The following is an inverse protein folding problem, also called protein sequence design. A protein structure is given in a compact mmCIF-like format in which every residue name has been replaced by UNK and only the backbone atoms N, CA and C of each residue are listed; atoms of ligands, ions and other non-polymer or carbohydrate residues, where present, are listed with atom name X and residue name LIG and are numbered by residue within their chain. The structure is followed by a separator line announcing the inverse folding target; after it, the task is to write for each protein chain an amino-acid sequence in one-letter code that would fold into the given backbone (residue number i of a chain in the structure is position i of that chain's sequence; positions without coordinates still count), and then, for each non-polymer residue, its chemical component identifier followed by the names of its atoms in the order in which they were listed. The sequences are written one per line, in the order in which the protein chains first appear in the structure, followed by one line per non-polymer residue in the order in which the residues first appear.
data_IF_474467023258
#
_entry.id   IF_474467023258
#
_cell.length_a   1.000
_cell.length_b   1.000
_cell.length_c   1.000
_cell.angle_alpha   90.00
_cell.angle_beta   90.00
_cell.angle_gamma   90.00
#
_symmetry.space_group_name_H-M   'P 1'
#
loop_
_entity.id
_entity.type
_entity.pdbx_description
1 polymer ?
#
# COMPACT_ATOMS: atom_id res chain seq x y z
N UNK A 1 -23.41 -47.75 20.66
CA UNK A 1 -23.44 -46.75 19.45
C UNK A 1 -22.97 -45.36 19.82
N UNK A 2 -23.66 -44.82 21.23
CA UNK A 2 -22.69 -43.26 21.29
C UNK A 2 -21.78 -43.09 21.75
N UNK A 3 -21.03 -43.84 22.09
CA UNK A 3 -19.51 -43.43 22.82
C UNK A 3 -18.49 -43.61 21.66
N UNK A 4 -18.79 -44.55 20.96
CA UNK A 4 -17.94 -44.93 19.49
C UNK A 4 -18.16 -43.00 18.51
N UNK A 5 -19.56 -42.37 18.02
CA UNK A 5 -19.67 -41.19 17.83
C UNK A 5 -19.24 -40.27 18.12
N UNK A 6 -19.42 -39.97 19.98
CA UNK A 6 -18.22 -38.75 20.36
C UNK A 6 -16.63 -39.09 19.99
N UNK A 7 -16.41 -40.22 20.04
CA UNK A 7 -14.96 -40.64 19.86
C UNK A 7 -14.46 -40.12 18.34
N UNK A 8 -15.37 -40.81 17.49
CA UNK A 8 -15.25 -40.23 16.14
C UNK A 8 -15.08 -38.67 16.09
N UNK A 9 -16.16 -37.55 16.72
CA UNK A 9 -16.08 -36.09 16.49
C UNK A 9 -15.00 -35.56 17.55
N UNK A 10 -14.52 -36.16 18.60
CA UNK A 10 -13.20 -35.69 18.62
C UNK A 10 -12.33 -35.45 18.27
N UNK A 11 -11.78 -36.86 17.58
CA UNK A 11 -10.73 -37.67 16.78
C UNK A 11 -11.11 -36.51 14.92
N UNK A 12 -11.76 -35.96 14.87
CA UNK A 12 -12.04 -34.82 13.40
C UNK A 12 -12.03 -33.40 14.25
N UNK A 13 -12.08 -33.27 15.47
CA UNK A 13 -12.13 -32.20 15.80
C UNK A 13 -10.23 -31.39 15.74
N UNK A 14 -9.97 -32.24 16.14
CA UNK A 14 -8.17 -32.91 16.46
C UNK A 14 -7.67 -31.64 15.14
N UNK A 15 -8.16 -32.21 14.36
CA UNK A 15 -7.83 -31.78 12.88
C UNK A 15 -7.47 -29.98 12.34
N UNK A 16 -8.40 -29.02 13.78
CA UNK A 16 -8.54 -28.03 13.86
C UNK A 16 -6.86 -27.28 14.11
N UNK A 17 -6.39 -28.33 15.07
CA UNK A 17 -4.95 -27.56 14.84
C UNK A 17 -3.65 -27.30 13.92
N UNK A 18 -4.08 -27.73 12.35
CA UNK A 18 -3.45 -27.79 11.33
C UNK A 18 -4.62 -27.15 10.28
N UNK A 19 -5.10 -26.41 11.21
CA UNK A 19 -6.32 -24.75 9.97
C UNK A 19 -4.99 -23.86 10.02
N UNK A 20 -4.44 -23.70 8.92
CA UNK A 20 -3.99 -22.63 7.90
C UNK A 20 -5.09 -21.64 7.82
N UNK A 21 -5.08 -20.52 8.17
CA UNK A 21 -5.71 -19.53 7.58
C UNK A 21 -4.85 -19.14 6.23
N UNK A 22 -5.48 -18.65 5.08
CA UNK A 22 -5.14 -18.62 3.64
C UNK A 22 -5.72 -16.80 3.92
N UNK A 23 -5.14 -15.65 3.93
CA UNK A 23 -5.51 -14.52 4.06
C UNK A 23 -5.20 -13.49 2.95
N UNK A 24 -4.51 -14.29 1.64
CA UNK A 24 -4.34 -13.67 0.56
C UNK A 24 -5.34 -13.92 -0.48
N UNK A 25 -6.32 -12.73 -0.61
CA UNK A 25 -6.91 -12.13 -2.05
C UNK A 25 -6.57 -12.88 -3.19
N UNK A 26 -5.12 -13.38 -3.45
CA UNK A 26 -4.68 -13.03 -5.07
C UNK A 26 -4.59 -14.50 -4.64
N UNK A 27 -4.56 -15.62 -3.49
CA UNK A 27 -4.68 -16.88 -3.79
C UNK A 27 -5.99 -17.69 -3.92
N UNK A 28 -7.25 -16.85 -3.53
CA UNK A 28 -8.53 -17.51 -3.44
C UNK A 28 -9.14 -17.46 -4.83
N UNK A 29 -8.71 -16.28 -6.02
CA UNK A 29 -9.19 -16.30 -6.30
C UNK A 29 -8.97 -17.03 -8.13
N UNK A 30 -8.08 -17.97 -8.06
CA UNK A 30 -6.81 -18.43 -9.31
C UNK A 30 -7.20 -19.99 -8.57
N UNK A 31 -7.35 -20.74 -9.45
CA UNK A 31 -7.25 -22.35 -9.23
C UNK A 31 -5.67 -22.47 -9.15
N UNK A 32 -5.12 -23.52 -8.29
CA UNK A 32 -4.12 -23.70 -8.29
C UNK A 32 -3.02 -24.08 -9.30
N UNK A 33 -3.55 -24.84 -10.63
CA UNK A 33 -2.79 -25.29 -11.39
C UNK A 33 -3.20 -24.43 -12.99
N UNK A 34 -3.81 -23.04 -12.59
CA UNK A 34 -4.14 -22.05 -14.01
C UNK A 34 -2.72 -21.75 -14.45
N UNK A 35 -2.54 -21.56 -15.64
CA UNK A 35 -1.27 -20.82 -16.24
C UNK A 35 -0.94 -19.69 -15.83
N UNK A 36 -2.14 -18.99 -15.28
CA UNK A 36 -1.42 -17.48 -14.58
C UNK A 36 -0.64 -17.69 -13.11
N UNK A 37 -0.65 -18.45 -12.68
CA UNK A 37 0.47 -18.64 -11.42
C UNK A 37 1.69 -18.92 -12.15
N UNK A 38 2.01 -19.83 -13.43
CA UNK A 38 2.88 -19.80 -13.82
C UNK A 38 3.72 -18.23 -14.22
N UNK A 39 2.82 -17.97 -14.95
CA UNK A 39 3.34 -16.70 -15.82
C UNK A 39 3.41 -15.61 -14.10
N UNK A 40 2.85 -15.58 -12.97
CA UNK A 40 2.90 -14.68 -12.14
C UNK A 40 4.11 -15.64 -11.25
N UNK A 41 4.70 -16.48 -11.10
CA UNK A 41 5.65 -16.92 -10.66
C UNK A 41 6.87 -16.56 -11.96
N UNK A 42 7.11 -16.68 -12.70
CA UNK A 42 7.95 -16.02 -14.00
C UNK A 42 8.05 -14.34 -13.59
N UNK A 43 6.79 -13.81 -13.62
CA UNK A 43 7.16 -12.39 -13.79
C UNK A 43 7.53 -12.27 -12.10
N UNK A 44 7.40 -12.33 -11.48
CA UNK A 44 7.68 -12.37 -9.99
C UNK A 44 9.07 -12.33 -9.93
N UNK A 45 9.45 -13.20 -10.46
CA UNK A 45 11.25 -13.33 -10.20
C UNK A 45 12.13 -12.72 -11.38
N UNK A 46 11.34 -12.67 -12.35
CA UNK A 46 12.06 -11.48 -13.45
C UNK A 46 11.96 -9.91 -13.07
N UNK A 47 11.10 -9.47 -12.32
CA UNK A 47 11.29 -8.39 -11.75
C UNK A 47 12.09 -8.17 -10.27
N UNK A 48 12.17 -9.56 -9.41
CA UNK A 48 12.68 -9.33 -8.16
C UNK A 48 12.19 -9.36 -7.29
N UNK A 49 10.47 -8.78 -7.52
CA UNK A 49 9.08 -8.75 -6.64
C UNK A 49 9.61 -9.49 -5.74
N UNK A 50 10.79 -9.86 -4.52
CA UNK A 50 10.10 -10.44 -3.19
C UNK A 50 9.45 -10.05 -1.86
N UNK A 51 8.19 -9.87 -2.64
CA UNK A 51 7.44 -9.66 -1.08
C UNK A 51 5.83 -9.18 -1.85
N UNK A 52 4.57 -9.38 -0.98
CA UNK A 52 3.79 -8.52 -1.77
C UNK A 52 3.87 -7.57 -2.27
N UNK A 53 3.52 -6.77 -2.83
CA UNK A 53 3.08 -5.17 -3.20
C UNK A 53 2.60 -4.24 -2.56
N UNK A 54 2.29 -3.87 -1.95
CA UNK A 54 1.54 -3.04 -1.05
C UNK A 54 2.02 -1.74 -1.46
N UNK A 55 0.53 -1.07 -2.45
CA UNK A 55 0.01 0.05 -2.92
C UNK A 55 -0.06 0.69 -2.12
N UNK A 56 0.52 1.92 -1.30
CA UNK A 56 -0.53 2.87 -0.69
C UNK A 56 -1.08 3.78 -1.75
N UNK A 57 -2.18 4.11 -1.95
CA UNK A 57 -2.73 5.52 -2.33
C UNK A 57 -3.33 6.15 -1.58
N UNK A 58 -2.95 7.53 -1.44
CA UNK A 58 -3.58 8.88 -1.17
C UNK A 58 -4.62 9.49 -2.33
N UNK A 59 -5.73 9.07 -1.59
CA UNK A 59 -6.71 10.49 -2.53
C UNK A 59 -6.81 11.67 -1.35
N UNK A 60 -6.75 13.09 -2.02
CA UNK A 60 -7.40 14.19 -1.61
C UNK A 60 -8.02 14.87 -2.18
N UNK A 61 -8.65 15.22 -1.55
CA UNK A 61 -10.43 16.42 -1.64
C UNK A 61 -9.99 17.49 -1.00
N UNK A 62 -10.82 18.39 -1.63
CA UNK A 62 -11.06 19.80 -0.77
C UNK A 62 -12.26 20.09 -0.05
N UNK A 63 -12.32 20.16 1.48
CA UNK A 63 -12.93 20.05 2.24
C UNK A 63 -14.72 20.22 2.10
N UNK A 64 -14.26 21.67 0.72
CA UNK A 64 -15.45 22.08 0.30
C UNK A 64 -15.66 21.96 -1.11
N UNK A 65 -15.61 21.04 -1.79
CA UNK A 65 -15.62 20.03 -2.63
C UNK A 65 -15.00 21.01 -3.96
N UNK A 66 -14.04 21.75 -3.58
CA UNK A 66 -13.82 22.91 -4.77
C UNK A 66 -12.13 22.40 -5.40
N UNK A 67 -11.78 23.02 -5.67
CA UNK A 67 -10.28 22.73 -6.78
C UNK A 67 -8.96 22.82 -4.96
N UNK A 68 -8.43 21.57 -5.27
CA UNK A 68 -7.26 21.56 -4.31
C UNK A 68 -6.26 22.74 -4.69
N UNK A 69 -6.48 23.01 -6.05
CA UNK A 69 -4.99 23.94 -6.40
C UNK A 69 -5.28 25.49 -6.12
N UNK A 70 -5.38 25.49 -4.99
CA UNK A 70 -6.10 27.20 -4.61
C UNK A 70 -4.99 27.18 -3.18
N UNK A 71 -4.38 28.13 -2.87
CA UNK A 71 -3.00 28.30 -2.48
C UNK A 71 -2.96 27.35 -1.07
N UNK A 72 -3.98 27.77 -0.18
CA UNK A 72 -4.30 27.32 1.61
C UNK A 72 -4.58 25.50 1.05
N UNK A 73 -5.16 25.14 -0.13
CA UNK A 73 -4.99 23.60 0.21
C UNK A 73 -3.83 22.92 -0.49
N UNK A 74 -3.43 23.62 -1.95
CA UNK A 74 -2.25 23.17 -2.09
C UNK A 74 -1.08 23.00 -1.46
N UNK A 75 -0.97 24.33 -0.69
CA UNK A 75 0.13 24.11 0.66
C UNK A 75 0.00 23.11 1.69
N UNK A 76 -1.42 22.66 1.95
CA UNK A 76 -1.57 21.28 2.79
C UNK A 76 -1.17 20.03 1.99
N UNK A 77 -1.06 20.35 0.82
CA UNK A 77 -1.10 18.97 -0.15
C UNK A 77 0.50 18.33 -0.01
N UNK A 78 0.88 19.80 -0.33
CA UNK A 78 2.56 19.55 -0.20
C UNK A 78 2.91 19.18 1.27
N UNK A 79 2.52 19.16 1.91
CA UNK A 79 3.22 19.63 3.62
C UNK A 79 2.61 17.83 3.45
N UNK A 80 1.29 17.49 3.63
CA UNK A 80 1.04 15.81 3.61
C UNK A 80 1.70 14.93 2.62
N UNK A 81 2.49 15.28 1.74
CA UNK A 81 2.68 14.46 0.84
C UNK A 81 4.32 14.69 1.22
N UNK A 82 5.42 15.71 1.84
CA UNK A 82 6.27 15.91 1.91
C UNK A 82 6.19 15.01 3.84
N UNK A 83 5.34 15.03 4.20
CA UNK A 83 5.40 14.13 5.43
C UNK A 83 5.32 12.90 5.34
N UNK A 84 4.36 11.95 4.60
CA UNK A 84 4.34 10.87 4.40
C UNK A 84 5.33 10.00 3.30
N UNK A 85 6.18 10.85 2.93
CA UNK A 85 7.21 10.57 1.92
C UNK A 85 8.54 10.33 3.11
N UNK A 86 9.34 11.68 3.37
CA UNK A 86 10.40 12.31 4.59
C UNK A 86 10.02 11.93 5.69
N UNK A 87 9.00 12.39 6.36
CA UNK A 87 9.13 12.32 7.70
C UNK A 87 8.45 11.39 9.23
N UNK A 88 7.38 10.79 7.62
CA UNK A 88 6.86 9.33 8.55
C UNK A 88 7.78 8.22 8.96
N UNK A 89 8.28 8.35 10.37
CA UNK A 89 8.63 7.39 10.79
C UNK A 89 7.83 6.42 11.67
N UNK A 90 8.09 5.35 11.94
CA UNK A 90 7.13 4.06 12.37
C UNK A 90 8.04 3.26 13.31
N UNK A 91 8.34 3.38 14.47
CA UNK A 91 8.92 2.04 15.57
C UNK A 91 8.33 1.17 15.66
N UNK A 92 8.75 -0.47 15.39
CA UNK A 92 8.39 -1.45 15.50
C UNK A 92 9.48 -2.04 16.20
N UNK A 93 9.31 -2.79 17.19
CA UNK A 93 10.09 -3.87 17.90
C UNK A 93 11.90 -3.11 17.81
N UNK A 94 11.56 -2.29 18.19
CA UNK A 94 13.30 -1.00 18.56
C UNK A 94 13.40 -0.62 17.34
N UNK A 95 12.96 -0.81 16.23
CA UNK A 95 14.04 -0.50 14.96
C UNK A 95 12.93 0.60 14.50
N UNK A 96 13.63 1.78 14.20
CA UNK A 96 13.00 2.84 13.11
C UNK A 96 12.83 2.53 11.94
N UNK A 97 11.12 2.24 11.56
CA UNK A 97 11.73 2.29 9.73
C UNK A 97 10.70 3.37 9.50
N UNK A 98 11.20 4.02 7.94
CA UNK A 98 11.43 5.05 7.36
C UNK A 98 10.24 4.39 5.86
N UNK A 99 10.17 5.80 5.30
CA UNK A 99 9.13 5.13 3.74
C UNK A 99 10.61 4.30 3.24
N UNK A 100 11.75 5.56 3.18
CA UNK A 100 12.48 5.04 2.25
C UNK A 100 13.20 3.42 2.30
N UNK A 101 12.97 2.94 3.60
CA UNK A 101 13.13 1.60 3.67
C UNK A 101 12.44 0.81 3.17
N UNK A 102 11.55 0.58 2.66
CA UNK A 102 10.11 -0.07 2.11
C UNK A 102 9.76 0.19 0.29
N UNK A 103 10.14 1.83 0.13
CA UNK A 103 10.17 2.01 -0.98
C UNK A 103 10.47 0.97 -2.43
N UNK A 104 11.64 0.19 -2.25
CA UNK A 104 12.28 -0.16 -3.22
C UNK A 104 12.66 0.74 -4.48
N UNK A 105 11.98 0.19 -5.19
CA UNK A 105 12.54 0.77 -6.94
C UNK A 105 11.58 1.81 -7.22
N UNK A 106 10.56 2.16 -6.05
CA UNK A 106 8.92 3.26 -6.58
C UNK A 106 9.18 4.43 -5.54
N UNK A 107 10.49 4.47 -4.91
CA UNK A 107 10.24 5.83 -4.04
C UNK A 107 10.37 7.20 -4.96
N UNK A 108 10.80 6.76 -5.86
CA UNK A 108 10.58 8.37 -6.92
C UNK A 108 8.99 8.60 -7.45
N UNK A 109 8.21 7.65 -7.41
CA UNK A 109 6.89 7.45 -8.19
C UNK A 109 6.23 8.47 -7.67
N UNK A 110 6.30 9.49 -6.38
CA UNK A 110 5.84 10.09 -6.01
C UNK A 110 6.18 11.49 -5.76
N UNK A 111 7.42 11.71 -6.30
CA UNK A 111 8.36 13.19 -6.69
C UNK A 111 7.29 14.22 -8.13
N UNK A 112 6.85 12.88 -8.89
CA UNK A 112 6.45 13.73 -10.46
C UNK A 112 5.36 14.31 -9.63
N UNK A 113 4.29 14.35 -8.86
CA UNK A 113 3.29 14.96 -7.98
C UNK A 113 3.39 16.43 -6.99
N UNK A 114 5.24 16.19 -6.31
CA UNK A 114 5.53 17.15 -5.74
C UNK A 114 6.05 18.18 -6.79
N UNK A 115 6.52 17.41 -7.69
CA UNK A 115 6.85 18.59 -9.02
C UNK A 115 6.06 19.04 -9.49
N UNK A 116 4.89 18.62 -9.77
CA UNK A 116 4.16 19.84 -10.34
C UNK A 116 3.41 20.86 -9.36
N UNK A 117 3.47 20.05 -8.37
CA UNK A 117 2.55 21.00 -7.41
C UNK A 117 3.48 21.77 -7.07
N UNK A 118 4.66 21.86 -6.90
CA UNK A 118 5.50 23.01 -6.45
C UNK A 118 5.54 23.66 -7.87
N UNK A 119 6.01 23.51 -8.91
CA UNK A 119 5.79 23.91 -10.32
C UNK A 119 4.47 25.34 -10.06
N UNK A 120 3.45 24.41 -10.12
CA UNK A 120 2.37 25.38 -10.22
C UNK A 120 2.23 26.43 -8.88
N UNK A 121 2.40 26.06 -7.60
CA UNK A 121 2.61 27.20 -6.70
C UNK A 121 3.29 28.39 -7.41
N UNK A 122 4.66 27.89 -7.37
CA UNK A 122 5.64 28.66 -8.02
C UNK A 122 4.84 29.70 -9.12
N UNK A 123 4.36 29.56 -10.24
CA UNK A 123 3.67 29.98 -11.19
C UNK A 123 2.61 30.60 -10.48
N UNK A 124 2.10 30.47 -9.47
CA UNK A 124 0.49 31.02 -9.16
C UNK A 124 1.42 32.35 -8.58
N UNK A 125 2.49 32.08 -7.46
CA UNK A 125 2.87 33.09 -7.05
C UNK A 125 3.36 34.37 -7.50
N UNK A 126 4.01 34.34 -8.31
CA UNK A 126 4.81 34.83 -9.76
C UNK A 126 3.66 35.65 -10.39
N UNK A 127 2.43 35.08 -11.14
CA UNK A 127 1.05 35.56 -11.52
C UNK A 127 0.76 36.76 -10.44
N UNK A 128 0.94 36.72 -9.45
CA UNK A 128 -0.30 37.34 -8.10
C UNK A 128 0.82 38.73 -7.97
N UNK A 129 2.23 38.15 -7.96
CA UNK A 129 3.16 39.20 -7.44
C UNK A 129 4.09 40.28 -9.08
N UNK A 130 3.02 39.85 -9.69
CA UNK A 130 3.05 40.92 -11.44
C UNK A 130 2.11 42.01 -11.32
N UNK A 131 1.47 42.09 -10.34
CA UNK A 131 0.22 43.74 -10.06
C UNK A 131 0.37 44.16 -8.76
#
# INVERSE_FOLDING_TARGET
MYSFRLALTVILIAGIQNFREQNNVREHFSADDSPSRYEYAVGRDFFKEFGDPFHVVVAMQANDGGSLLRPQYLDKALEIEEFLQYKLNVTHEGKTYSYSDFCGSHCETSDAVHIFLSMYRDVKIRSESTF
#
